data_IF_224908783555
#
_entry.id   IF_224908783555
#
_cell.length_a   1.000
_cell.length_b   1.000
_cell.length_c   1.000
_cell.angle_alpha   90.00
_cell.angle_beta   90.00
_cell.angle_gamma   90.00
#
_symmetry.space_group_name_H-M   'P 1'
#
loop_
_entity.id
_entity.type
_entity.pdbx_description
1 polymer ?
#
# COMPACT_ATOMS: atom_id res chain seq x y z
N UNK A 1 -42.21 -29.62 7.54
CA UNK A 1 -40.99 -30.17 6.94
C UNK A 1 -40.99 -29.57 5.73
N UNK A 2 -39.83 -28.62 5.88
CA UNK A 2 -39.64 -27.56 4.85
C UNK A 2 -38.00 -27.52 4.59
N UNK A 3 -37.49 -27.88 3.84
CA UNK A 3 -35.93 -28.59 3.27
C UNK A 3 -34.76 -27.56 3.42
N UNK A 4 -33.89 -28.04 3.86
CA UNK A 4 -32.49 -27.70 4.50
C UNK A 4 -31.78 -26.89 3.19
N UNK A 5 -31.54 -25.61 3.00
CA UNK A 5 -31.44 -24.92 1.88
C UNK A 5 -30.04 -24.06 2.22
N UNK A 6 -29.55 -24.13 3.19
CA UNK A 6 -28.42 -23.13 4.03
C UNK A 6 -27.13 -24.09 4.17
N UNK A 7 -26.68 -25.35 3.53
CA UNK A 7 -25.51 -25.36 3.66
C UNK A 7 -24.43 -26.02 2.53
N UNK A 8 -24.55 -25.31 1.46
CA UNK A 8 -23.53 -26.09 0.44
C UNK A 8 -22.68 -25.83 0.11
N UNK A 9 -22.67 -23.84 0.40
CA UNK A 9 -21.38 -22.91 0.43
C UNK A 9 -20.99 -23.31 1.75
N UNK A 10 -21.13 -23.44 2.91
CA UNK A 10 -20.70 -23.37 4.19
C UNK A 10 -19.94 -25.07 4.41
N UNK A 11 -20.57 -26.14 3.85
CA UNK A 11 -19.60 -27.16 3.32
C UNK A 11 -18.92 -27.14 2.42
N UNK A 12 -18.49 -26.55 1.38
CA UNK A 12 -17.92 -25.85 0.49
C UNK A 12 -16.72 -24.95 1.50
N UNK A 13 -16.91 -23.95 1.94
CA UNK A 13 -15.85 -23.30 2.60
C UNK A 13 -15.31 -24.03 3.48
N UNK A 14 -16.03 -24.90 4.51
CA UNK A 14 -15.34 -26.01 5.39
C UNK A 14 -14.42 -26.81 4.79
N UNK A 15 -15.06 -27.37 4.20
CA UNK A 15 -14.06 -28.70 3.59
C UNK A 15 -12.51 -27.83 2.61
N UNK A 16 -12.44 -26.99 2.48
CA UNK A 16 -11.51 -26.25 2.12
C UNK A 16 -10.43 -25.52 2.72
N UNK A 17 -10.05 -26.44 3.87
CA UNK A 17 -8.87 -25.92 4.71
C UNK A 17 -7.92 -26.75 4.12
N UNK A 18 -7.39 -26.67 2.56
CA UNK A 18 -6.37 -27.78 1.81
C UNK A 18 -5.81 -27.82 2.43
N UNK A 19 -5.37 -28.40 3.28
CA UNK A 19 -3.78 -29.28 4.04
C UNK A 19 -2.60 -29.52 2.26
N UNK A 20 -1.98 -28.59 2.13
CA UNK A 20 -0.82 -28.86 1.26
C UNK A 20 -0.42 -30.67 1.09
N UNK A 21 0.02 -31.14 -0.26
CA UNK A 21 0.71 -32.43 0.22
C UNK A 21 2.12 -32.13 0.01
N UNK A 22 3.41 -32.96 -0.46
CA UNK A 22 4.37 -33.08 -0.42
C UNK A 22 5.02 -31.99 -1.51
N UNK A 23 4.10 -31.76 -2.60
CA UNK A 23 4.65 -31.36 -3.33
C UNK A 23 3.67 -30.27 -4.34
N UNK A 24 2.57 -29.83 -3.33
CA UNK A 24 1.63 -28.61 -3.51
C UNK A 24 1.22 -28.18 -2.09
N UNK A 25 1.19 -27.15 -2.39
CA UNK A 25 0.88 -26.22 -0.90
C UNK A 25 -0.08 -24.81 -1.63
N UNK A 26 -1.50 -24.86 -0.85
CA UNK A 26 -2.10 -23.65 -1.21
C UNK A 26 -1.37 -22.29 -1.34
N UNK A 27 -1.35 -21.11 -2.18
CA UNK A 27 -1.21 -19.96 -1.76
C UNK A 27 -1.22 -19.48 -0.15
N UNK A 28 -0.08 -18.81 0.27
CA UNK A 28 -0.63 -18.23 1.48
C UNK A 28 -0.75 -16.80 1.89
N UNK A 29 -1.54 -16.29 2.97
CA UNK A 29 -1.27 -14.91 2.91
C UNK A 29 0.18 -13.80 3.14
N UNK A 30 0.36 -13.46 2.43
CA UNK A 30 1.86 -12.93 2.51
C UNK A 30 1.83 -11.94 1.30
N UNK A 31 2.40 -10.54 2.09
CA UNK A 31 2.89 -9.40 0.98
C UNK A 31 4.36 -9.77 0.77
N UNK A 32 4.41 -9.72 -0.92
CA UNK A 32 6.07 -9.77 -1.63
C UNK A 32 6.39 -8.66 -1.81
N UNK A 33 7.39 -8.46 -1.03
CA UNK A 33 8.34 -6.75 -1.77
C UNK A 33 9.34 -7.17 -2.71
N UNK A 34 9.59 -8.37 -2.80
CA UNK A 34 10.39 -8.83 -4.05
C UNK A 34 9.86 -8.59 -5.52
N UNK A 35 10.20 -8.43 -6.54
CA UNK A 35 10.17 -8.59 -7.61
C UNK A 35 9.92 -9.72 -8.17
N UNK A 36 9.68 -11.11 -9.08
CA UNK A 36 9.66 -12.01 -9.73
C UNK A 36 10.37 -11.78 -10.67
N UNK A 37 11.22 -12.65 -10.91
CA UNK A 37 12.08 -12.59 -12.05
C UNK A 37 11.07 -13.24 -13.44
N UNK A 38 11.87 -12.56 -14.11
CA UNK A 38 11.07 -12.93 -15.71
C UNK A 38 11.98 -14.72 -15.86
N UNK A 39 11.00 -15.68 -16.24
CA UNK A 39 11.50 -17.08 -16.67
C UNK A 39 10.43 -17.65 -17.33
N UNK A 40 11.05 -18.43 -18.56
CA UNK A 40 10.22 -19.11 -19.33
C UNK A 40 8.91 -20.25 -19.08
N UNK A 41 8.16 -19.79 -19.68
CA UNK A 41 6.74 -20.61 -19.13
C UNK A 41 6.70 -21.97 -18.76
N UNK A 42 7.67 -22.81 -19.54
CA UNK A 42 7.74 -23.90 -19.35
C UNK A 42 9.01 -24.22 -18.11
N UNK A 43 9.81 -23.50 -17.99
CA UNK A 43 10.65 -23.76 -16.21
C UNK A 43 9.67 -23.28 -15.29
N UNK A 44 9.14 -22.33 -15.34
CA UNK A 44 8.32 -21.75 -14.26
C UNK A 44 7.19 -23.43 -14.13
N UNK A 45 6.10 -24.05 -15.19
CA UNK A 45 5.23 -25.03 -15.04
C UNK A 45 5.95 -26.37 -14.47
N UNK A 46 7.06 -26.19 -14.85
CA UNK A 46 7.80 -27.13 -14.24
C UNK A 46 8.07 -27.20 -12.93
N UNK A 47 8.69 -26.44 -12.42
CA UNK A 47 8.91 -25.50 -10.71
C UNK A 47 7.55 -25.87 -10.05
N UNK A 48 6.70 -25.44 -10.79
CA UNK A 48 5.52 -26.03 -10.13
C UNK A 48 4.91 -27.62 -9.50
N UNK A 49 5.93 -28.24 -10.57
CA UNK A 49 5.61 -29.79 -10.33
C UNK A 49 4.27 -29.92 -11.99
N UNK A 50 4.01 -29.08 -12.64
CA UNK A 50 3.13 -28.85 -13.49
C UNK A 50 1.87 -29.55 -12.67
N UNK A 51 1.37 -28.47 -12.13
CA UNK A 51 0.24 -28.61 -11.00
C UNK A 51 -0.31 -26.59 -10.68
N UNK A 52 -1.43 -26.89 -11.22
CA UNK A 52 -1.86 -25.53 -10.50
C UNK A 52 -1.31 -24.85 -9.29
N UNK A 53 -0.97 -23.76 -9.51
CA UNK A 53 -0.77 -22.91 -7.87
C UNK A 53 -1.61 -22.52 -7.53
N UNK A 54 -3.01 -22.31 -7.82
CA UNK A 54 -4.19 -22.20 -6.98
C UNK A 54 -4.94 -23.23 -6.17
N UNK A 55 -5.08 -24.06 -7.22
CA UNK A 55 -5.95 -25.40 -6.80
C UNK A 55 -5.05 -26.65 -6.54
N UNK A 56 -3.95 -27.41 -7.18
CA UNK A 56 -3.21 -28.42 -7.02
C UNK A 56 -3.40 -29.33 -8.31
N UNK A 57 -4.35 -28.78 -8.93
CA UNK A 57 -5.14 -29.73 -10.10
C UNK A 57 -3.99 -30.02 -10.95
N UNK A 58 -3.69 -31.59 -11.49
CA UNK A 58 -2.68 -31.49 -12.09
C UNK A 58 -2.73 -31.34 -13.87
N UNK A 59 -1.92 -30.72 -14.26
CA UNK A 59 -1.65 -29.98 -16.00
C UNK A 59 -1.51 -30.50 -17.21
N UNK A 60 -2.56 -31.41 -17.65
CA UNK A 60 -1.83 -32.07 -18.49
C UNK A 60 -1.02 -30.99 -19.69
N UNK A 61 -0.05 -31.80 -20.90
CA UNK A 61 0.17 -30.44 -21.61
C UNK A 61 -0.45 -30.36 -22.53
N UNK A 62 -1.42 -31.00 -23.05
CA UNK A 62 -2.22 -29.99 -24.06
C UNK A 62 -2.94 -28.48 -23.66
N UNK A 63 -3.11 -28.47 -22.43
CA UNK A 63 -3.78 -27.39 -21.47
C UNK A 63 -2.34 -26.17 -21.02
N UNK A 64 -1.35 -26.80 -21.06
CA UNK A 64 -0.11 -26.10 -20.37
C UNK A 64 -0.15 -24.84 -21.20
N UNK A 65 -0.88 -24.08 -21.95
CA UNK A 65 -1.10 -22.71 -23.13
C UNK A 65 -2.27 -21.93 -22.66
N UNK A 66 -3.08 -22.55 -21.62
CA UNK A 66 -4.30 -22.14 -21.22
C UNK A 66 -3.78 -21.12 -19.66
N UNK A 67 -2.60 -22.13 -19.27
CA UNK A 67 -2.74 -21.30 -17.84
C UNK A 67 -2.64 -19.73 -18.01
N UNK A 68 -3.04 -18.98 -16.82
CA UNK A 68 -2.61 -17.96 -16.40
C UNK A 68 -0.89 -17.46 -15.82
N UNK A 69 -0.41 -16.33 -15.70
CA UNK A 69 0.57 -16.00 -15.14
C UNK A 69 0.00 -15.05 -14.30
N UNK A 70 0.11 -15.39 -13.06
CA UNK A 70 0.31 -14.20 -11.77
C UNK A 70 1.21 -13.51 -11.70
N UNK A 71 1.76 -12.42 -12.24
CA UNK A 71 2.97 -11.49 -11.55
C UNK A 71 2.69 -11.00 -10.48
N UNK A 72 2.19 -11.10 -8.87
CA UNK A 72 2.34 -11.28 -7.89
C UNK A 72 3.30 -12.39 -7.49
N UNK A 73 2.15 -13.30 -7.65
CA UNK A 73 3.14 -14.68 -7.10
C UNK A 73 4.39 -15.44 -8.16
N UNK A 74 4.49 -14.80 -9.38
CA UNK A 74 4.97 -15.42 -9.88
C UNK A 74 5.44 -17.15 -10.61
N UNK A 75 3.89 -17.19 -10.65
CA UNK A 75 3.46 -18.61 -10.81
C UNK A 75 2.22 -18.69 -11.88
N UNK A 76 1.94 -20.07 -12.48
CA UNK A 76 0.96 -20.32 -13.51
C UNK A 76 -0.46 -20.91 -12.87
N UNK A 77 -1.39 -20.73 -13.37
CA UNK A 77 -2.85 -21.11 -12.86
C UNK A 77 -4.16 -21.14 -13.72
N UNK A 78 -4.86 -22.59 -13.31
CA UNK A 78 -5.45 -22.72 -14.38
C UNK A 78 -7.04 -21.71 -14.57
N UNK A 79 -7.58 -21.48 -15.91
CA UNK A 79 -8.55 -20.63 -15.68
C UNK A 79 -9.51 -20.32 -14.63
N UNK A 80 -9.91 -21.69 -13.83
CA UNK A 80 -10.50 -21.44 -12.37
C UNK A 80 -10.06 -20.37 -11.74
N UNK A 81 -8.70 -20.35 -11.10
CA UNK A 81 -8.02 -19.72 -10.22
C UNK A 81 -7.42 -18.25 -11.21
N UNK A 82 -7.70 -18.07 -11.92
CA UNK A 82 -7.20 -16.84 -12.42
C UNK A 82 -8.14 -16.49 -13.50
N UNK A 83 -9.32 -15.39 -13.00
CA UNK A 83 -10.11 -14.74 -13.80
C UNK A 83 -9.72 -13.94 -14.63
N UNK A 84 -8.92 -13.80 -14.65
CA UNK A 84 -8.00 -12.33 -15.47
C UNK A 84 -7.99 -11.28 -14.92
N UNK A 85 -8.84 -11.34 -13.97
CA UNK A 85 -7.93 -9.91 -12.82
C UNK A 85 -6.61 -8.89 -12.90
N UNK A 86 -6.30 -7.52 -13.01
CA UNK A 86 -5.30 -6.90 -12.48
C UNK A 86 -5.24 -5.86 -11.33
N UNK A 87 -4.38 -6.00 -11.18
CA UNK A 87 -3.87 -5.54 -9.67
C UNK A 87 -2.48 -4.41 -9.82
N UNK A 88 -2.11 -3.27 -9.40
CA UNK A 88 -0.87 -2.59 -8.73
C UNK A 88 -0.47 -3.94 -7.86
N UNK A 89 1.30 -4.08 -8.45
CA UNK A 89 1.55 -4.90 -7.80
C UNK A 89 2.88 -4.35 -6.69
N UNK A 90 2.50 -4.61 -4.98
CA UNK A 90 3.10 -3.62 -4.28
C UNK A 90 5.07 -3.57 -4.46
N UNK A 91 5.88 -5.06 -4.81
CA UNK A 91 6.91 -4.70 -5.20
C UNK A 91 7.33 -4.02 -6.49
N UNK A 92 6.53 -3.97 -7.43
CA UNK A 92 7.04 -2.85 -8.35
C UNK A 92 6.96 -1.16 -8.36
N UNK A 93 5.32 -1.02 -6.96
CA UNK A 93 5.86 0.29 -6.95
C UNK A 93 6.84 0.75 -5.93
N UNK A 94 7.66 -0.05 -4.70
CA UNK A 94 8.45 -0.17 -4.35
C UNK A 94 9.65 -0.11 -4.82
N UNK A 95 9.70 -1.00 -5.49
CA UNK A 95 11.71 -1.38 -6.56
C UNK A 95 11.29 -0.07 -7.72
N UNK A 96 10.09 -0.10 -8.24
CA UNK A 96 10.33 0.53 -9.88
C UNK A 96 9.79 1.81 -9.89
N UNK A 97 8.68 2.62 -9.34
CA UNK A 97 7.71 3.21 -8.75
C UNK A 97 6.54 3.07 -9.55
N UNK A 98 6.32 2.01 -10.58
CA UNK A 98 5.84 1.50 -11.59
C UNK A 98 3.71 1.06 -10.78
N UNK A 99 3.23 1.95 -11.45
CA UNK A 99 1.88 1.75 -11.00
C UNK A 99 0.89 0.92 -12.08
N UNK A 100 1.45 0.48 -13.03
CA UNK A 100 0.96 -0.37 -14.04
C UNK A 100 0.68 -1.57 -13.46
N UNK A 101 -0.98 -2.25 -13.75
CA UNK A 101 -1.72 -3.25 -13.68
C UNK A 101 -1.44 -4.26 -13.99
N UNK A 102 -1.11 -5.48 -13.63
CA UNK A 102 -0.67 -6.66 -13.60
C UNK A 102 -1.83 -7.32 -13.84
N UNK A 103 -1.81 -8.58 -14.53
CA UNK A 103 -2.91 -10.23 -14.45
C UNK A 103 -2.44 -10.63 -13.04
N UNK A 104 -3.26 -11.05 -12.38
CA UNK A 104 -3.25 -11.57 -11.24
C UNK A 104 -4.32 -12.47 -11.01
N UNK A 105 -3.91 -13.65 -10.30
CA UNK A 105 -4.90 -15.03 -9.69
C UNK A 105 -5.60 -14.06 -8.95
N UNK A 106 -7.08 -14.98 -8.98
CA UNK A 106 -7.96 -14.49 -7.90
C UNK A 106 -7.92 -14.02 -6.33
N UNK A 107 -6.53 -15.51 -5.90
CA UNK A 107 -6.49 -14.84 -4.33
C UNK A 107 -5.50 -13.60 -4.37
N UNK A 108 -4.35 -13.93 -5.27
CA UNK A 108 -3.72 -12.12 -5.48
C UNK A 108 -4.36 -11.43 -5.29
N UNK A 109 -5.74 -11.41 -6.12
CA UNK A 109 -6.05 -9.61 -6.41
C UNK A 109 -7.29 -9.87 -4.75
N UNK A 110 -7.98 -10.71 -4.20
CA UNK A 110 -8.16 -10.67 -3.12
C UNK A 110 -7.32 -10.17 -2.15
N UNK A 111 -6.28 -10.44 -2.34
CA UNK A 111 -5.47 -10.64 -1.21
C UNK A 111 -4.83 -8.80 -1.23
N UNK A 112 -4.59 -8.55 -2.65
CA UNK A 112 -4.13 -6.86 -2.81
C UNK A 112 -5.14 -5.91 -2.26
N UNK A 113 -6.31 -6.13 -2.49
CA UNK A 113 -7.48 -5.29 -2.25
C UNK A 113 -8.07 -5.22 -1.04
N UNK A 114 -7.35 -6.60 -0.11
CA UNK A 114 -7.91 -6.30 1.47
C UNK A 114 -6.50 -5.40 2.07
N UNK A 115 -5.19 -5.34 1.28
CA UNK A 115 -4.30 -4.64 2.01
C UNK A 115 -4.20 -3.14 1.48
N UNK A 116 -5.05 -2.85 0.46
CA UNK A 116 -5.56 -1.54 -0.37
C UNK A 116 -5.00 -0.16 0.40
N UNK A 117 -5.91 -0.33 1.59
CA UNK A 117 -5.96 0.61 1.87
C UNK A 117 -4.97 0.52 3.70
N UNK A 118 -4.60 -0.69 3.95
CA UNK A 118 -4.02 -0.31 5.07
C UNK A 118 -2.40 -0.14 4.82
N UNK A 119 -1.93 0.63 6.60
CA UNK A 119 -0.81 1.59 6.02
C UNK A 119 0.11 0.50 6.49
N UNK A 120 0.38 -0.64 5.57
CA UNK A 120 2.17 -1.45 6.03
C UNK A 120 3.41 -1.64 5.11
N UNK A 121 3.24 -0.28 4.74
CA UNK A 121 4.73 -0.13 3.79
C UNK A 121 5.29 1.11 4.48
N UNK A 122 6.16 0.71 5.69
CA UNK A 122 7.47 1.36 6.01
C UNK A 122 8.46 1.49 5.02
N UNK A 123 8.58 2.78 4.12
CA UNK A 123 9.38 2.76 3.24
C UNK A 123 10.66 2.47 3.22
N UNK A 124 11.59 3.15 4.30
CA UNK A 124 12.87 2.98 4.89
C UNK A 124 13.02 1.68 4.95
N UNK A 125 12.59 0.31 5.25
CA UNK A 125 12.47 -0.61 5.87
C UNK A 125 12.41 -1.73 4.44
N UNK A 126 11.25 -1.52 3.17
CA UNK A 126 11.38 -1.89 2.64
C UNK A 126 11.64 -1.54 0.90
N UNK A 127 11.93 -0.74 0.77
CA UNK A 127 11.67 0.37 -0.66
C UNK A 127 13.06 0.85 -0.09
N UNK A 128 14.82 0.69 -0.26
CA UNK A 128 15.60 1.73 -0.74
C UNK A 128 15.92 2.13 -1.45
N UNK A 129 16.02 3.61 -1.56
CA UNK A 129 16.56 4.48 -2.49
C UNK A 129 15.26 4.91 -3.44
N UNK A 130 13.89 4.22 -3.20
CA UNK A 130 12.87 4.82 -3.72
C UNK A 130 12.25 6.53 -3.91
N UNK A 131 13.13 7.18 -2.87
CA UNK A 131 12.56 8.64 -2.44
C UNK A 131 13.68 9.36 -3.67
N UNK A 132 15.31 8.56 -4.08
CA UNK A 132 15.71 9.51 -5.09
C UNK A 132 15.45 9.06 -6.40
N UNK A 133 14.53 7.85 -6.61
CA UNK A 133 13.32 7.83 -8.18
C UNK A 133 12.51 8.55 -8.07
N UNK A 134 11.63 8.63 -6.84
CA UNK A 134 10.47 9.29 -6.78
C UNK A 134 10.15 10.49 -6.57
N UNK A 135 10.58 11.57 -7.58
CA UNK A 135 10.07 12.93 -6.72
C UNK A 135 9.97 13.81 -6.24
N UNK A 136 8.33 13.13 -6.59
CA UNK A 136 6.75 13.52 -5.59
C UNK A 136 6.73 12.97 -4.90
N UNK A 137 7.38 12.00 -4.76
CA UNK A 137 7.39 11.08 -2.58
C UNK A 137 8.25 12.03 -2.00
N UNK A 138 9.75 12.45 -2.54
CA UNK A 138 10.35 12.82 -2.10
C UNK A 138 9.82 14.58 -1.41
N UNK A 139 9.13 15.09 -2.68
CA UNK A 139 8.64 16.62 -1.72
C UNK A 139 7.05 16.21 -0.92
N UNK A 140 6.71 14.68 -1.06
CA UNK A 140 5.58 15.09 0.21
C UNK A 140 6.42 14.73 1.19
N UNK A 141 7.21 13.57 1.58
CA UNK A 141 8.29 13.41 2.90
C UNK A 141 8.35 14.96 3.84
N UNK A 142 8.91 15.56 2.47
CA UNK A 142 9.29 16.89 3.35
C UNK A 142 8.26 17.39 4.16
N UNK A 143 7.59 18.02 3.15
CA UNK A 143 5.92 18.37 3.61
C UNK A 143 5.32 17.86 4.95
N UNK A 144 5.62 16.07 5.09
CA UNK A 144 5.09 15.32 5.97
C UNK A 144 5.63 15.63 7.11
N UNK A 145 7.03 15.74 7.16
CA UNK A 145 7.53 16.48 8.38
C UNK A 145 7.51 17.58 9.17
N UNK A 146 7.32 18.85 7.99
CA UNK A 146 6.63 20.07 8.66
C UNK A 146 5.74 19.68 8.90
N UNK A 147 4.44 19.09 8.36
CA UNK A 147 2.92 19.02 8.78
C UNK A 147 2.93 18.53 9.95
N UNK A 148 3.82 17.28 10.47
CA UNK A 148 4.18 16.85 12.10
C UNK A 148 4.82 17.42 12.89
N UNK A 149 5.75 18.17 12.33
CA UNK A 149 6.11 19.31 13.50
C UNK A 149 4.92 20.39 13.33
N UNK A 150 4.26 20.88 12.76
CA UNK A 150 2.97 21.96 12.58
C UNK A 150 1.87 21.47 13.80
N UNK A 151 1.66 20.01 13.67
CA UNK A 151 0.67 19.44 14.22
C UNK A 151 1.11 19.56 15.58
N UNK A 152 2.10 18.93 16.07
CA UNK A 152 2.56 19.14 17.63
C UNK A 152 2.13 20.39 18.37
N UNK A 153 2.43 21.36 17.42
CA UNK A 153 2.02 22.85 17.93
C UNK A 153 1.22 23.16 17.91
N UNK A 154 0.09 23.10 16.87
CA UNK A 154 -1.36 23.38 17.26
C UNK A 154 -2.17 22.50 18.36
N UNK A 155 -1.74 20.93 18.52
CA UNK A 155 -2.25 20.49 19.74
C UNK A 155 -2.22 21.22 20.88
N UNK A 156 -1.10 21.58 21.25
CA UNK A 156 -0.80 22.61 22.54
C UNK A 156 -1.73 24.03 22.11
N UNK A 157 -2.26 24.68 21.23
CA UNK A 157 -2.76 25.82 21.33
C UNK A 157 -4.37 25.67 21.07
N UNK A 158 -4.98 26.08 22.75
CA UNK A 158 -6.41 25.88 22.73
C UNK A 158 -7.28 26.19 21.38
N UNK A 159 -6.64 27.36 20.88
CA UNK A 159 -7.42 27.69 19.53
C UNK A 159 -7.26 27.05 18.47
N UNK A 160 -6.62 25.74 18.14
CA UNK A 160 -6.35 25.84 17.41
C UNK A 160 -7.31 24.46 16.52
N UNK A 161 -8.32 24.65 17.18
CA UNK A 161 -9.10 23.41 17.17
C UNK A 161 -9.85 23.17 15.78
N UNK A 162 -10.47 24.13 15.09
CA UNK A 162 -11.13 24.29 13.50
C UNK A 162 -9.67 23.59 12.72
N UNK A 163 -8.38 24.28 13.02
CA UNK A 163 -7.19 23.88 11.81
C UNK A 163 -7.45 22.27 12.25
N UNK A 164 -6.90 22.32 12.97
CA UNK A 164 -6.92 20.48 13.65
C UNK A 164 -7.89 19.22 13.14
N UNK A 165 -9.09 20.19 12.87
CA UNK A 165 -9.93 19.13 12.26
C UNK A 165 -9.95 19.19 10.66
N UNK A 166 -9.03 20.33 10.38
CA UNK A 166 -8.88 19.81 8.92
C UNK A 166 -8.03 19.10 8.52
N UNK A 167 -7.55 18.26 9.10
CA UNK A 167 -6.25 17.57 9.54
C UNK A 167 -6.63 15.96 9.26
N UNK A 168 -8.21 15.62 9.61
CA UNK A 168 -9.02 14.80 8.89
C UNK A 168 -8.66 14.32 7.73
N UNK A 169 -8.57 15.72 7.03
CA UNK A 169 -8.49 15.60 5.27
C UNK A 169 -7.63 14.32 4.74
N UNK A 170 -6.38 14.18 5.75
CA UNK A 170 -5.51 13.02 5.65
C UNK A 170 -5.28 12.01 6.38
N UNK A 171 -5.50 10.73 6.10
CA UNK A 171 -5.34 9.94 6.71
C UNK A 171 -4.28 9.84 8.17
N UNK A 172 -4.86 9.18 9.16
CA UNK A 172 -3.97 9.90 10.54
C UNK A 172 -2.57 9.12 10.69
N UNK A 173 -2.12 8.00 9.86
CA UNK A 173 -0.71 7.40 10.15
C UNK A 173 0.33 8.62 9.10
N UNK A 174 -0.29 9.43 8.11
CA UNK A 174 0.48 9.89 7.37
C UNK A 174 1.22 11.40 7.98
N UNK A 175 0.55 11.70 9.52
CA UNK A 175 0.46 12.45 10.25
C UNK A 175 1.03 12.20 11.63
N UNK A 176 1.29 10.97 11.78
CA UNK A 176 2.02 10.14 13.07
C UNK A 176 2.96 9.36 12.95
N UNK A 177 3.47 8.80 11.98
CA UNK A 177 4.23 8.32 11.45
C UNK A 177 4.94 8.61 9.99
N UNK A 178 6.09 9.10 10.63
CA UNK A 178 6.94 9.04 8.85
C UNK A 178 7.16 7.77 8.33
N UNK A 179 6.95 7.82 6.83
CA UNK A 179 8.11 7.02 5.75
C UNK A 179 6.79 5.51 6.03
N UNK A 180 5.79 5.75 6.95
CA UNK A 180 4.33 4.67 6.96
C UNK A 180 3.16 4.84 6.07
N UNK A 181 3.16 4.50 5.11
CA UNK A 181 2.16 4.52 3.67
C UNK A 181 1.30 2.94 3.73
N UNK A 182 0.17 3.49 2.81
CA UNK A 182 -0.82 2.46 2.25
C UNK A 182 -0.50 2.45 0.68
N UNK A 183 -1.26 1.23 0.14
CA UNK A 183 -0.89 1.16 -1.78
C UNK A 183 -1.72 2.64 -2.16
N UNK A 184 -2.92 2.85 -1.37
CA UNK A 184 -3.47 4.19 -2.15
C UNK A 184 -2.91 5.47 -1.97
N UNK A 185 -2.20 5.51 -0.69
CA UNK A 185 -1.46 6.40 -0.46
C UNK A 185 -0.33 7.07 -1.19
N UNK A 186 0.10 5.81 -1.31
CA UNK A 186 1.75 6.08 -2.94
C UNK A 186 0.84 6.85 -4.36
N UNK A 187 -0.28 6.13 -4.50
CA UNK A 187 -1.37 6.37 -5.56
C UNK A 187 -1.45 7.91 -5.39
N UNK A 188 -1.84 8.53 -4.54
CA UNK A 188 -2.44 9.23 -4.34
C UNK A 188 -1.59 10.59 -4.21
N UNK A 189 -0.18 10.11 -3.71
CA UNK A 189 0.82 10.67 -3.83
C UNK A 189 1.48 10.92 -5.27
N UNK A 190 1.92 9.74 -5.84
CA UNK A 190 1.84 9.85 -7.70
C UNK A 190 0.96 10.77 -8.16
N UNK A 191 0.05 10.74 -7.78
CA UNK A 191 -1.41 11.74 -8.36
C UNK A 191 -1.26 13.36 -7.86
N UNK A 192 -0.37 13.34 -6.89
CA UNK A 192 -0.16 14.91 -6.57
C UNK A 192 -1.13 14.94 -5.75
N UNK A 193 -2.65 14.34 -5.32
CA UNK A 193 -3.91 14.55 -4.30
C UNK A 193 -3.31 15.20 -3.15
N UNK A 194 -2.35 13.89 -2.88
CA UNK A 194 -2.04 14.27 -0.79
C UNK A 194 -1.18 15.22 -0.70
N UNK A 195 -0.27 15.38 -1.85
CA UNK A 195 0.71 16.89 -1.76
C UNK A 195 -0.09 17.98 -2.17
N UNK A 196 -0.88 18.27 -2.46
CA UNK A 196 -2.31 19.57 -2.53
C UNK A 196 -2.90 19.45 -1.16
N UNK A 197 -3.45 17.89 -0.71
CA UNK A 197 -4.13 18.34 0.51
C UNK A 197 -2.97 18.92 1.76
N UNK A 198 -1.83 18.25 1.82
CA UNK A 198 -0.83 18.57 2.57
C UNK A 198 -0.87 19.87 2.72
N UNK A 199 -0.51 20.68 1.30
CA UNK A 199 -0.07 22.19 0.78
C UNK A 199 -0.89 22.93 1.74
N UNK A 200 -2.26 22.85 1.34
CA UNK A 200 -3.18 23.68 2.32
C UNK A 200 -3.52 23.29 3.52
N UNK A 201 -3.08 22.11 4.19
CA UNK A 201 -3.01 21.94 5.89
C UNK A 201 -1.95 22.81 6.07
N UNK A 202 -1.04 22.49 5.75
CA UNK A 202 0.42 23.17 6.24
C UNK A 202 -0.01 24.60 6.04
N UNK A 203 -0.57 25.68 4.82
CA UNK A 203 -0.65 26.90 4.63
C UNK A 203 -1.81 27.76 5.98
N UNK A 204 -3.14 26.21 5.81
CA UNK A 204 -4.07 26.68 7.55
C UNK A 204 -3.39 26.68 8.68
N UNK A 205 -2.34 25.89 8.82
CA UNK A 205 -1.58 25.49 9.93
C UNK A 205 -0.92 26.75 10.06
N UNK A 206 0.16 27.00 9.61
CA UNK A 206 0.93 28.58 9.61
C UNK A 206 0.19 29.24 9.75
N UNK A 207 -0.73 30.39 8.90
CA UNK A 207 -2.07 31.20 9.33
C UNK A 207 -2.38 31.44 10.47
N UNK A 208 -2.25 30.30 11.06
CA UNK A 208 -2.85 30.00 12.28
C UNK A 208 -1.57 30.55 13.65
N UNK A 209 -0.87 29.61 13.50
CA UNK A 209 0.53 29.70 14.18
C UNK A 209 1.15 31.81 14.33
N UNK A 210 1.00 32.18 12.91
CA UNK A 210 1.58 33.35 12.57
C UNK A 210 0.46 34.67 13.36
N UNK A 211 -1.06 34.36 13.33
CA UNK A 211 -2.07 35.36 13.63
C UNK A 211 -2.61 34.38 15.42
N UNK A 212 -1.64 33.38 16.11
CA UNK A 212 -2.31 33.24 17.42
C UNK A 212 -1.26 33.71 18.12
N UNK A 213 -1.38 34.68 19.55
CA UNK A 213 -0.45 35.06 20.15
C UNK A 213 -0.57 33.79 21.30
N UNK A 214 -0.82 32.50 21.37
CA UNK A 214 -0.37 31.28 22.12
C UNK A 214 0.37 30.35 21.43
N UNK A 215 0.17 30.38 20.23
CA UNK A 215 1.17 29.39 19.02
C UNK A 215 2.41 30.11 18.95
N UNK A 216 2.20 31.50 19.03
CA UNK A 216 3.93 32.35 18.66
C UNK A 216 4.70 32.27 19.82
N UNK A 217 4.22 32.50 20.86
CA UNK A 217 4.83 31.89 22.54
C UNK A 217 5.39 30.66 22.49
N UNK A 218 4.55 29.73 22.16
CA UNK A 218 5.01 28.65 21.85
C UNK A 218 5.96 28.24 20.77
N UNK A 219 5.63 28.51 19.59
CA UNK A 219 6.70 28.69 18.69
C UNK A 219 8.42 28.86 18.86
N UNK A 220 8.53 29.87 19.90
CA UNK A 220 9.44 30.73 20.41
C UNK A 220 10.31 30.03 21.92
N UNK A 221 9.46 29.18 22.41
CA UNK A 221 9.61 28.20 23.20
C UNK A 221 10.07 26.72 22.62
N UNK A 222 9.83 26.36 21.53
CA UNK A 222 10.03 25.16 21.37
C UNK A 222 11.45 24.87 20.46
N UNK A 223 12.59 25.94 20.87
CA UNK A 223 13.67 26.19 20.20
C UNK A 223 14.41 26.15 18.42
N UNK A 224 14.52 26.87 18.17
CA UNK A 224 15.58 28.13 17.17
C UNK A 224 15.86 27.15 15.71
N UNK A 225 15.82 25.26 15.74
CA UNK A 225 16.04 25.14 14.90
C UNK A 225 15.16 24.31 13.41
N UNK A 226 13.76 24.21 14.11
CA UNK A 226 12.93 23.66 13.32
C UNK A 226 11.53 25.06 12.67
N UNK A 227 11.50 26.03 13.28
CA UNK A 227 11.00 27.26 12.61
C UNK A 227 11.35 28.02 11.81
N UNK A 228 12.79 28.23 12.15
CA UNK A 228 13.78 29.02 11.32
C UNK A 228 13.74 28.47 10.03
N UNK A 229 13.68 26.95 10.07
CA UNK A 229 13.82 26.16 9.21
C UNK A 229 12.65 25.81 8.01
N UNK A 230 11.57 25.88 8.19
CA UNK A 230 10.25 26.11 7.78
C UNK A 230 10.24 27.63 7.36
N UNK A 231 10.41 28.28 7.99
CA UNK A 231 10.21 30.01 7.55
C UNK A 231 10.88 30.02 6.48
N UNK A 232 12.62 29.85 6.39
CA UNK A 232 13.30 30.62 5.75
C UNK A 232 13.59 29.53 4.37
N UNK A 233 12.88 28.51 4.06
CA UNK A 233 12.86 28.12 2.86
C UNK A 233 11.60 27.63 1.98
N UNK A 234 10.71 29.31 2.08
CA UNK A 234 10.08 29.81 1.31
C UNK A 234 9.74 30.97 0.56
N UNK A 235 10.98 31.65 1.14
CA UNK A 235 11.49 31.83 0.18
C UNK A 235 12.55 32.18 -0.37
#
# INVERSE_FOLDING_TARGET
>A
MMGNGSNLCEEIRQRSRMRGTLIWAPPRFQIIFTLQPTHRRSDVIAAQNFLCAGCGTEIEPKYMKRLRYCDYLGKYFCECCHGGEDAVIPARVLTQWDFGRRPVCLFSKQLLDDIWNEPLFKLTSVAKGIYCQAKELQRFRELQEQLMCLKKLLITCRFAKSVLQEFEQLPSHLTQELDLFSMDDLVRVKRGQLTATARTLFYSGTMHVENCEVSVVLSTKMCADTFLYVLRRLL
#
